data_IF_916465660251
#
_entry.id   IF_916465660251
#
_cell.length_a   1.000
_cell.length_b   1.000
_cell.length_c   1.000
_cell.angle_alpha   90.00
_cell.angle_beta   90.00
_cell.angle_gamma   90.00
#
_symmetry.space_group_name_H-M   'P 1'
#
loop_
_entity.id
_entity.type
_entity.pdbx_description
1 polymer ?
#
# COMPACT_ATOMS: atom_id res chain seq x y z
N UNK A 1 19.52 17.31 -9.81
CA UNK A 1 19.79 16.65 -10.87
C UNK A 1 19.46 16.79 -12.08
N UNK A 2 19.98 16.51 -13.24
CA UNK A 2 18.40 16.84 -14.23
C UNK A 2 17.81 15.51 -14.65
N UNK A 3 16.59 15.45 -14.94
CA UNK A 3 15.40 14.78 -14.80
C UNK A 3 15.57 14.58 -16.13
N UNK A 4 15.47 13.31 -16.78
CA UNK A 4 15.46 12.80 -18.10
C UNK A 4 13.94 12.37 -18.10
N UNK A 5 12.93 13.32 -19.19
CA UNK A 5 11.63 12.51 -19.37
C UNK A 5 11.62 12.15 -20.88
N UNK A 6 11.28 10.74 -21.16
CA UNK A 6 10.83 10.41 -22.05
C UNK A 6 9.18 10.72 -22.71
N UNK A 7 9.20 11.07 -23.80
CA UNK A 7 8.01 11.28 -24.40
C UNK A 7 7.28 10.01 -25.61
N UNK A 8 6.71 9.09 -25.26
CA UNK A 8 6.32 8.15 -25.52
C UNK A 8 6.35 6.50 -25.47
N UNK A 9 6.90 5.43 -25.42
CA UNK A 9 6.80 3.88 -25.26
C UNK A 9 8.85 4.10 -25.16
N UNK A 10 8.91 3.72 -24.20
CA UNK A 10 10.76 3.05 -23.74
C UNK A 10 10.67 1.78 -24.22
N UNK A 11 11.45 1.97 -25.20
CA UNK A 11 11.87 0.02 -25.21
C UNK A 11 13.01 -0.44 -24.68
N UNK A 12 13.29 -1.71 -23.75
CA UNK A 12 14.38 -1.57 -23.26
C UNK A 12 14.63 -3.39 -23.69
N UNK A 13 15.45 -3.51 -24.40
CA UNK A 13 16.06 -5.16 -24.87
C UNK A 13 16.17 -5.87 -23.53
N UNK A 14 16.99 -5.16 -22.76
CA UNK A 14 17.59 -5.99 -21.54
C UNK A 14 17.06 -5.61 -20.03
N UNK A 15 15.68 -5.29 -20.11
CA UNK A 15 15.00 -4.55 -19.02
C UNK A 15 15.77 -2.83 -18.17
N UNK A 16 15.08 -2.99 -17.57
CA UNK A 16 15.51 -1.83 -16.88
C UNK A 16 16.47 -2.26 -15.58
N UNK A 17 17.40 -1.64 -15.59
CA UNK A 17 17.81 -1.78 -14.14
C UNK A 17 18.30 -0.46 -13.14
N UNK A 18 17.66 -0.48 -12.05
CA UNK A 18 17.19 0.50 -11.49
C UNK A 18 18.57 0.26 -9.64
N UNK A 19 19.73 1.29 -9.55
CA UNK A 19 20.42 1.21 -8.51
C UNK A 19 20.34 1.94 -7.72
N UNK A 20 20.48 1.57 -6.11
CA UNK A 20 20.55 2.08 -5.20
C UNK A 20 18.92 2.18 -3.97
N UNK A 21 19.37 2.70 -3.13
CA UNK A 21 18.04 2.62 -1.93
C UNK A 21 16.42 3.12 -2.75
N UNK A 22 16.12 3.32 -4.07
CA UNK A 22 15.34 3.62 -4.75
C UNK A 22 13.76 2.62 -4.70
N UNK A 23 14.45 1.30 -4.41
CA UNK A 23 13.12 0.65 -4.31
C UNK A 23 12.52 -0.04 -3.03
N UNK A 24 12.80 0.44 -2.19
CA UNK A 24 12.95 0.22 -0.60
C UNK A 24 12.95 1.47 0.17
N UNK A 25 11.51 1.96 0.64
CA UNK A 25 11.61 2.63 1.45
C UNK A 25 11.50 2.26 2.84
N UNK A 26 11.78 3.27 3.57
CA UNK A 26 11.76 2.66 5.14
C UNK A 26 10.89 4.06 5.82
N UNK A 27 9.66 3.42 6.73
CA UNK A 27 8.88 4.75 7.08
C UNK A 27 9.68 4.40 8.85
N UNK A 28 10.66 5.13 9.30
CA UNK A 28 11.15 5.15 10.43
C UNK A 28 10.17 5.64 11.66
N UNK A 29 10.86 5.17 12.48
CA UNK A 29 10.13 5.41 13.87
C UNK A 29 10.18 6.59 14.06
N UNK A 30 9.01 7.44 14.76
CA UNK A 30 8.92 8.54 15.37
C UNK A 30 7.68 9.52 14.04
N UNK A 31 7.39 8.93 13.13
CA UNK A 31 6.58 9.41 12.18
C UNK A 31 5.01 8.89 12.51
N UNK A 32 4.09 9.46 13.70
CA UNK A 32 2.92 8.36 13.62
C UNK A 32 1.66 8.37 12.69
N UNK A 33 2.19 9.38 11.49
CA UNK A 33 1.19 9.31 10.44
C UNK A 33 2.09 9.74 9.18
N UNK A 34 2.03 8.79 7.81
CA UNK A 34 2.37 8.94 6.70
C UNK A 34 1.45 9.17 5.93
N UNK A 35 1.17 10.32 4.78
CA UNK A 35 0.57 10.10 3.87
C UNK A 35 1.37 9.67 2.53
N UNK A 36 1.28 8.60 1.83
CA UNK A 36 1.47 8.25 1.12
C UNK A 36 1.53 9.37 -0.74
N UNK A 37 2.28 9.35 -1.53
CA UNK A 37 2.36 10.03 -2.48
C UNK A 37 2.68 9.41 -3.86
N UNK A 38 2.58 9.56 -4.95
CA UNK A 38 2.75 8.87 -5.87
C UNK A 38 4.47 8.52 -6.77
N UNK A 39 4.79 10.19 -6.46
CA UNK A 39 6.08 9.98 -6.27
C UNK A 39 6.99 9.93 -5.71
N UNK A 40 7.06 9.48 -4.89
CA UNK A 40 8.11 8.85 -3.94
C UNK A 40 7.49 7.38 -3.36
N UNK A 41 6.15 7.15 -3.67
CA UNK A 41 6.07 5.74 -3.31
C UNK A 41 5.77 4.40 -3.66
N UNK A 42 5.43 4.92 -5.10
CA UNK A 42 4.43 4.06 -5.99
C UNK A 42 5.62 3.05 -6.69
N UNK A 43 5.11 1.82 -6.54
CA UNK A 43 5.67 0.87 -7.15
C UNK A 43 7.22 0.29 -5.92
N UNK A 44 7.22 0.59 -5.26
CA UNK A 44 8.18 0.32 -4.22
C UNK A 44 7.77 -0.54 -3.18
N UNK A 45 8.84 -1.33 -2.39
CA UNK A 45 8.48 -1.91 -1.19
C UNK A 45 8.40 -0.75 0.34
N UNK A 46 7.60 -0.53 0.67
CA UNK A 46 7.17 0.29 2.07
C UNK A 46 7.05 -0.43 3.00
N UNK A 47 8.46 -0.53 3.80
CA UNK A 47 9.22 -1.09 5.00
C UNK A 47 8.20 0.00 6.62
N UNK A 48 8.22 -0.88 6.91
CA UNK A 48 7.52 -0.49 8.54
C UNK A 48 7.95 -0.62 9.53
N UNK A 49 8.93 0.17 10.05
CA UNK A 49 9.40 -0.37 11.72
C UNK A 49 9.23 0.13 12.74
N UNK A 50 8.04 0.95 12.76
CA UNK A 50 6.92 1.72 13.77
C UNK A 50 5.90 0.57 14.35
N UNK A 51 5.48 0.14 15.19
CA UNK A 51 4.53 -0.18 15.79
C UNK A 51 2.96 0.08 15.76
N UNK A 52 3.01 1.30 15.19
CA UNK A 52 1.82 2.66 15.31
C UNK A 52 2.14 3.39 14.47
N UNK A 53 1.69 3.16 12.98
CA UNK A 53 1.55 3.86 11.94
C UNK A 53 0.76 4.33 11.29
N UNK A 54 0.28 5.32 11.27
CA UNK A 54 -1.05 5.13 10.34
C UNK A 54 -1.01 5.69 8.79
N UNK A 55 -0.62 5.14 7.90
CA UNK A 55 -0.78 5.37 6.86
C UNK A 55 -1.26 5.37 6.01
N UNK A 56 -1.94 6.88 5.06
CA UNK A 56 -2.91 7.40 4.17
C UNK A 56 -2.34 6.98 2.47
N UNK A 57 -3.25 6.64 1.82
CA UNK A 57 -3.32 6.23 0.71
C UNK A 57 -3.82 7.33 0.19
N UNK A 58 -2.77 8.14 -1.51
CA UNK A 58 -3.49 8.81 -1.95
C UNK A 58 -5.09 8.96 -2.14
N UNK A 59 -5.08 10.33 -2.75
CA UNK A 59 -6.94 9.98 -3.20
C UNK A 59 -6.84 9.24 -4.80
N UNK A 60 -7.61 8.44 -5.37
CA UNK A 60 -7.48 8.08 -7.08
C UNK A 60 -7.84 9.09 -7.47
N UNK A 61 -6.72 9.68 -8.62
CA UNK A 61 -6.96 9.93 -9.87
C UNK A 61 -7.30 9.19 -10.57
N UNK A 62 -8.76 9.25 -11.66
CA UNK A 62 -8.80 8.85 -12.53
C UNK A 62 -9.00 9.37 -13.82
N UNK A 63 -9.00 10.83 -13.53
CA UNK A 63 -9.04 11.57 -15.10
C UNK A 63 -7.89 11.36 -16.08
N UNK A 64 -8.81 11.56 -17.45
CA UNK A 64 -7.47 11.71 -18.34
C UNK A 64 -6.23 12.91 -17.70
N UNK A 65 -4.98 12.39 -18.77
CA UNK A 65 -4.11 13.09 -17.98
C UNK A 65 -4.14 13.99 -19.43
N UNK A 66 -3.91 15.99 -18.88
CA UNK A 66 -3.75 16.94 -19.60
C UNK A 66 -2.89 16.31 -20.47
N UNK A 67 -3.28 16.87 -21.71
CA UNK A 67 -2.21 16.50 -23.07
C UNK A 67 -1.48 17.77 -23.10
N UNK A 68 -1.74 18.89 -21.82
CA UNK A 68 0.06 19.42 -21.60
C UNK A 68 0.60 19.03 -20.57
N UNK A 69 0.50 17.54 -19.85
CA UNK A 69 1.35 17.36 -18.76
C UNK A 69 2.77 16.84 -19.70
N UNK A 70 3.39 17.74 -19.81
CA UNK A 70 4.49 17.47 -19.75
C UNK A 70 5.51 17.38 -19.42
N UNK A 71 6.95 17.73 -19.72
CA UNK A 71 8.06 16.94 -18.74
C UNK A 71 8.09 18.66 -17.33
N UNK A 72 8.17 17.61 -16.16
CA UNK A 72 7.98 18.17 -14.89
C UNK A 72 6.85 18.45 -14.15
N UNK A 73 5.48 18.05 -15.04
CA UNK A 73 4.21 17.37 -14.62
C UNK A 73 4.45 17.34 -13.26
N UNK A 74 3.75 17.12 -12.18
CA UNK A 74 3.99 16.70 -10.33
C UNK A 74 3.09 15.38 -10.68
N UNK A 75 3.63 14.02 -10.60
CA UNK A 75 3.07 12.92 -11.00
C UNK A 75 1.70 12.75 -9.64
N UNK A 76 1.83 13.75 -8.54
CA UNK A 76 0.82 13.38 -7.75
C UNK A 76 -0.43 14.15 -7.98
N UNK A 77 -0.42 14.76 -8.84
CA UNK A 77 -2.12 15.84 -9.91
C UNK A 77 -2.03 14.85 -10.93
N UNK A 78 -1.33 13.83 -11.28
CA UNK A 78 -1.81 13.05 -12.63
C UNK A 78 -2.92 11.40 -12.79
N UNK A 79 -2.86 10.85 -13.47
CA UNK A 79 -4.01 9.98 -13.47
C UNK A 79 -3.23 9.02 -12.45
N UNK A 80 -3.58 8.51 -11.63
CA UNK A 80 -2.40 7.47 -10.94
C UNK A 80 -3.69 5.80 -10.93
N UNK A 81 -4.08 5.85 -11.42
CA UNK A 81 -4.55 4.30 -11.44
C UNK A 81 -3.55 3.47 -11.92
N UNK A 82 -3.72 2.30 -11.43
CA UNK A 82 -2.29 1.01 -11.70
C UNK A 82 -1.07 1.52 -11.00
N UNK A 83 -1.04 2.24 -10.26
CA UNK A 83 -0.35 2.86 -9.39
C UNK A 83 -0.17 1.54 -8.28
N UNK A 84 0.91 1.06 -7.58
CA UNK A 84 0.84 0.27 -7.16
C UNK A 84 1.95 0.73 -5.49
N UNK A 85 1.27 0.06 -4.15
CA UNK A 85 2.03 0.02 -3.10
C UNK A 85 1.91 -1.43 -2.42
N UNK A 86 3.66 -1.60 -1.77
CA UNK A 86 3.65 -2.79 -1.17
C UNK A 86 4.43 -2.40 0.03
N UNK A 87 3.47 -2.86 1.03
CA UNK A 87 3.93 -2.24 2.40
C UNK A 87 4.38 -3.75 3.14
N UNK A 88 5.17 -3.51 4.04
CA UNK A 88 6.19 -5.05 4.67
C UNK A 88 6.00 -4.27 6.25
N UNK A 89 5.43 -5.54 7.18
CA UNK A 89 5.53 -5.03 7.97
C UNK A 89 6.54 -5.99 9.02
N UNK A 90 7.85 -4.96 9.13
CA UNK A 90 9.13 -5.23 9.65
C UNK A 90 9.07 -5.50 10.99
N UNK A 91 8.60 -4.53 11.87
CA UNK A 91 8.33 -4.58 13.26
C UNK A 91 6.56 -4.76 13.70
N UNK A 92 6.10 -5.89 14.39
CA UNK A 92 5.49 -6.13 14.64
C UNK A 92 4.38 -4.76 15.03
N UNK A 93 2.89 -4.90 14.42
CA UNK A 93 2.01 -3.98 14.68
C UNK A 93 1.75 -4.15 16.09
N UNK A 94 1.28 -2.75 16.83
CA UNK A 94 0.53 -2.63 17.88
C UNK A 94 -0.66 -1.47 17.82
N UNK A 95 -0.63 -0.53 16.80
CA UNK A 95 -1.59 0.10 16.02
C UNK A 95 -1.46 0.54 14.76
N UNK A 96 -0.88 -0.09 13.67
CA UNK A 96 -1.07 -0.23 12.13
C UNK A 96 -2.05 0.44 11.28
N UNK A 97 -2.98 1.70 11.19
CA UNK A 97 -3.66 1.37 10.39
C UNK A 97 -3.10 1.86 8.84
N UNK A 98 -3.67 1.24 7.97
CA UNK A 98 -3.54 1.66 6.53
C UNK A 98 -4.76 1.86 5.62
N UNK A 99 -4.85 2.99 5.48
CA UNK A 99 -6.84 4.11 5.37
C UNK A 99 -6.29 4.39 3.77
N UNK A 100 -7.46 4.42 3.34
CA UNK A 100 -7.73 5.84 2.37
C UNK A 100 -8.10 7.17 2.42
N UNK A 101 -8.40 8.10 1.52
CA UNK A 101 -9.15 9.36 1.88
C UNK A 101 -10.07 9.25 2.59
N UNK A 102 -11.18 8.20 2.84
CA UNK A 102 -12.59 7.99 3.35
C UNK A 102 -13.19 7.84 2.23
N UNK A 103 -12.91 8.14 0.94
CA UNK A 103 -13.71 7.94 -0.15
C UNK A 103 -13.94 7.00 -1.03
N UNK A 104 -12.63 6.58 -1.28
CA UNK A 104 -11.98 5.20 -1.96
C UNK A 104 -12.49 4.40 -1.22
N UNK A 105 -12.09 3.20 -1.54
CA UNK A 105 -13.04 1.89 -0.80
C UNK A 105 -12.14 0.80 -1.35
N UNK A 106 -11.84 -0.50 -0.66
CA UNK A 106 -10.89 -1.84 -0.93
C UNK A 106 -11.89 -2.35 -1.53
N UNK A 107 -11.10 -3.09 -2.27
CA UNK A 107 -12.03 -4.54 -2.83
C UNK A 107 -10.43 -5.42 -3.04
N UNK A 108 -11.21 -7.18 -3.21
CA UNK A 108 -9.80 -7.81 -3.07
C UNK A 108 -10.13 -8.67 -1.62
N UNK A 109 -8.78 -9.13 -1.13
CA UNK A 109 -8.87 -10.24 -0.46
C UNK A 109 -7.34 -10.15 0.27
N UNK A 110 -7.27 -10.33 1.39
CA UNK A 110 -6.49 -10.47 2.54
C UNK A 110 -6.22 -12.29 2.94
N UNK A 111 -5.45 -12.59 2.92
CA UNK A 111 -4.94 -14.11 4.07
C UNK A 111 -4.11 -13.90 5.28
N UNK A 112 -4.66 -14.51 6.11
CA UNK A 112 -4.58 -14.43 7.48
C UNK A 112 -3.54 -15.88 7.69
N UNK A 113 -2.64 -15.90 7.79
CA UNK A 113 -2.19 -16.90 8.53
C UNK A 113 -2.20 -17.16 10.24
N UNK A 114 -2.59 -18.02 10.75
CA UNK A 114 -2.49 -18.04 12.21
C UNK A 114 -1.62 -18.40 12.65
N UNK A 115 -0.45 -17.80 13.43
CA UNK A 115 0.62 -18.88 13.88
C UNK A 115 1.02 -19.48 14.98
N UNK A 116 -0.21 -19.14 15.71
CA UNK A 116 -0.63 -20.38 17.03
C UNK A 116 -0.48 -21.77 16.94
N UNK A 117 -1.33 -22.54 18.00
CA UNK A 117 -1.54 -23.83 18.17
C UNK A 117 -2.72 -24.66 16.97
N UNK A 118 -3.61 -23.43 16.37
CA UNK A 118 -4.69 -23.11 15.47
C UNK A 118 -3.81 -23.55 13.81
N UNK A 119 -2.85 -22.93 13.65
CA UNK A 119 -2.55 -22.81 12.27
C UNK A 119 -3.21 -22.85 11.15
N UNK A 120 -4.35 -22.63 11.38
CA UNK A 120 -5.41 -21.84 10.85
C UNK A 120 -5.22 -20.90 9.22
N UNK A 121 -5.43 -20.94 8.41
CA UNK A 121 -5.67 -19.92 6.87
C UNK A 121 -6.72 -19.65 6.57
N UNK A 122 -7.22 -18.31 7.11
CA UNK A 122 -8.61 -17.38 6.87
C UNK A 122 -8.41 -16.39 5.40
N UNK A 123 -9.13 -16.59 4.87
CA UNK A 123 -9.47 -15.41 3.85
C UNK A 123 -10.29 -14.45 4.23
N UNK A 124 -10.11 -13.08 4.33
CA UNK A 124 -11.13 -12.12 4.70
C UNK A 124 -11.12 -10.94 3.46
N UNK A 125 -12.53 -10.52 3.22
CA UNK A 125 -13.09 -9.79 1.92
C UNK A 125 -13.41 -8.38 2.89
N UNK A 126 -12.98 -7.35 2.17
CA UNK A 126 -13.42 -5.74 2.62
C UNK A 126 -15.05 -5.54 2.56
N UNK A 127 -15.86 -5.73 3.36
CA UNK A 127 -17.30 -5.28 2.88
C UNK A 127 -17.21 -3.93 2.14
N UNK A 128 -18.60 -3.49 1.76
CA UNK A 128 -18.31 -2.23 0.32
C UNK A 128 -17.95 -1.04 0.54
N UNK A 129 -18.06 -0.99 2.21
CA UNK A 129 -17.72 0.28 2.91
C UNK A 129 -16.26 0.81 3.40
N UNK A 130 -15.33 -0.40 3.35
CA UNK A 130 -14.26 -0.45 4.29
C UNK A 130 -13.54 0.54 3.42
N UNK A 131 -12.81 1.21 3.99
CA UNK A 131 -11.66 2.15 3.77
C UNK A 131 -10.55 2.10 4.47
N UNK A 132 -10.33 1.29 5.83
CA UNK A 132 -9.12 0.89 6.69
C UNK A 132 -8.97 -0.36 6.77
N UNK A 133 -7.63 -0.63 6.96
CA UNK A 133 -7.34 -1.78 7.37
C UNK A 133 -6.34 -1.84 8.55
N UNK A 134 -6.98 -2.40 9.99
CA UNK A 134 -6.05 -2.37 11.13
C UNK A 134 -5.32 -3.39 11.38
N UNK A 135 -4.37 -3.20 12.07
CA UNK A 135 -3.28 -4.25 11.94
C UNK A 135 -2.76 -4.19 13.33
N UNK A 136 -3.23 -5.28 13.99
CA UNK A 136 -3.06 -5.02 15.97
C UNK A 136 -1.93 -5.98 16.08
N UNK A 137 -0.71 -6.98 15.30
CA UNK A 137 0.06 -7.48 16.10
C UNK A 137 -0.55 -9.31 16.73
N UNK A 138 -1.75 -9.38 16.20
CA UNK A 138 -2.55 -11.05 16.83
C UNK A 138 -3.75 -10.77 16.30
N UNK A 139 -4.83 -10.22 16.35
CA UNK A 139 -5.75 -11.03 16.06
C UNK A 139 -6.53 -10.24 14.33
N UNK A 140 -6.09 -9.23 14.66
CA UNK A 140 -6.62 -8.70 12.86
C UNK A 140 -4.91 -8.65 11.90
N UNK A 141 -3.93 -9.51 12.61
CA UNK A 141 -2.74 -9.45 11.74
C UNK A 141 -1.54 -8.26 12.10
N UNK A 142 -0.53 -8.49 11.15
CA UNK A 142 0.42 -7.36 11.70
C UNK A 142 1.55 -8.30 12.01
N UNK A 143 2.07 -9.50 12.23
CA UNK A 143 3.04 -10.03 12.97
C UNK A 143 3.96 -9.61 12.08
N UNK A 144 5.59 -9.68 11.98
CA UNK A 144 6.46 -9.18 11.71
C UNK A 144 6.25 -10.38 10.44
N UNK A 145 6.48 -9.97 8.99
CA UNK A 145 6.73 -10.91 7.81
C UNK A 145 5.12 -10.41 7.18
N UNK A 146 4.55 -9.61 7.66
CA UNK A 146 3.11 -9.57 7.20
C UNK A 146 3.30 -8.62 5.97
N UNK A 147 2.69 -8.84 5.10
CA UNK A 147 2.51 -8.26 3.37
C UNK A 147 1.17 -7.75 2.95
N UNK A 148 1.45 -6.66 2.73
CA UNK A 148 0.02 -6.00 1.71
C UNK A 148 0.53 -5.71 0.36
N UNK A 149 -0.11 -5.76 -1.13
CA UNK A 149 -0.21 -4.81 -1.98
C UNK A 149 -1.11 -4.12 -2.41
N UNK A 150 -1.10 -3.02 -2.25
CA UNK A 150 -2.30 -2.34 -2.69
C UNK A 150 -2.40 -0.99 -4.22
N UNK A 151 -3.05 -1.61 -5.01
CA UNK A 151 -3.75 -0.82 -6.22
C UNK A 151 -4.01 0.25 -6.54
N UNK A 152 -3.96 1.14 -6.85
CA UNK A 152 -5.23 1.91 -7.44
C UNK A 152 -5.81 1.21 -8.43
N UNK A 153 -7.09 0.80 -8.73
CA UNK A 153 -7.54 -0.04 -9.54
C UNK A 153 -8.39 0.58 -10.57
N UNK A 154 -9.41 1.60 -9.66
CA UNK A 154 -10.38 1.76 -10.54
C UNK A 154 -10.92 3.43 -10.01
N UNK A 155 -11.64 4.22 -10.36
CA UNK A 155 -12.45 5.14 -9.65
C UNK A 155 -12.88 4.86 -8.54
N UNK A 156 -12.22 5.34 -6.92
CA UNK A 156 -13.03 4.67 -5.64
C UNK A 156 -13.02 3.49 -5.05
N UNK A 157 -11.70 2.83 -6.19
CA UNK A 157 -11.34 1.53 -5.93
C UNK A 157 -9.77 1.27 -5.68
N UNK A 158 -9.83 0.64 -4.59
CA UNK A 158 -7.98 0.36 -4.11
C UNK A 158 -8.05 -1.06 -4.27
N UNK A 159 -7.62 -2.07 -5.05
CA UNK A 159 -7.41 -3.59 -5.08
C UNK A 159 -6.48 -3.83 -3.83
N UNK A 160 -6.91 -4.71 -3.04
CA UNK A 160 -5.56 -5.23 -2.62
C UNK A 160 -5.67 -6.56 -2.41
N UNK A 161 -4.64 -7.25 -1.99
CA UNK A 161 -4.43 -8.46 -1.73
C UNK A 161 -2.90 -8.46 -1.00
N UNK A 162 -2.50 -9.73 -0.45
CA UNK A 162 -1.38 -9.88 0.60
C UNK A 162 -1.71 -11.13 1.68
N UNK A 163 -0.68 -11.49 2.46
CA UNK A 163 -0.68 -12.64 3.94
C UNK A 163 -0.59 -11.55 4.83
N UNK A 164 -1.06 -11.85 5.36
CA UNK A 164 -1.18 -11.31 7.19
C UNK A 164 -0.89 -12.90 7.96
N UNK A 165 0.41 -12.34 9.15
CA UNK A 165 0.34 -13.12 9.91
C UNK A 165 -0.53 -12.64 11.12
N UNK A 166 -1.12 -13.86 11.86
CA UNK A 166 -1.66 -13.22 13.36
C UNK A 166 -1.75 -14.57 13.78
N UNK A 167 -2.23 -13.91 15.52
CA UNK A 167 -2.60 -15.07 16.26
C UNK A 167 -3.59 -14.78 17.45
N UNK A 168 -3.86 -16.22 17.88
CA UNK A 168 -5.11 -16.14 19.19
C UNK A 168 -6.21 -16.27 17.82
N UNK A 169 -7.59 -15.41 18.22
CA UNK A 169 -9.15 -15.87 17.67
C UNK A 169 -8.75 -14.62 16.84
N UNK A 170 -7.91 -15.03 15.51
CA UNK A 170 -8.10 -13.98 14.02
C UNK A 170 -9.43 -13.31 13.64
N UNK A 171 -9.39 -12.44 13.37
CA UNK A 171 -10.85 -11.60 12.75
C UNK A 171 -10.52 -10.55 11.85
N UNK A 172 -11.12 -10.26 11.00
CA UNK A 172 -10.88 -8.99 9.77
C UNK A 172 -9.82 -7.72 10.27
N UNK A 173 -9.53 -7.95 9.60
CA UNK A 173 -8.65 -6.76 9.49
C UNK A 173 -9.30 -4.87 8.93
N UNK A 174 -9.94 -5.43 8.24
CA UNK A 174 -11.10 -4.40 7.38
C UNK A 174 -12.08 -3.66 8.18
N UNK A 175 -12.17 -2.53 8.27
CA UNK A 175 -13.00 -1.53 8.95
C UNK A 175 -13.37 -0.09 8.04
N UNK A 176 -13.89 0.66 9.00
CA UNK A 176 -14.33 1.89 8.34
C UNK A 176 -13.79 2.77 9.44
N UNK A 177 -13.36 3.85 8.76
CA UNK A 177 -12.65 5.14 9.32
C UNK A 177 -13.85 5.92 9.78
#
# INVERSE_FOLDING_TARGET
>A
MAQTTFQGPVRSMNGFYQQGPGTVVNLANGTNTVTLDVATYAGKVIRTTDATLIITLPTINASADPVSSGPGADPNTLNNIGTTYTIFIETAATAVAIKTDGTDKFVGSLLMIDTDSSDAVTGYAPAAANDVINLDGSTTGGIAGSWIQITALASLKYYVTGVLLGSGSVATPFANS
#
